data_IF_261924098359
#
_entry.id   IF_261924098359
#
_cell.length_a   1.000
_cell.length_b   1.000
_cell.length_c   1.000
_cell.angle_alpha   90.00
_cell.angle_beta   90.00
_cell.angle_gamma   90.00
#
_symmetry.space_group_name_H-M   'P 1'
#
loop_
_entity.id
_entity.type
_entity.pdbx_description
1 polymer ?
#
# COMPACT_ATOMS: atom_id res chain seq x y z
N UNK A 1 11.05 -22.00 -27.97
CA UNK A 1 12.43 -20.51 -26.87
C UNK A 1 11.07 -20.54 -26.08
N UNK A 2 11.48 -21.01 -24.86
CA UNK A 2 10.70 -20.43 -23.44
C UNK A 2 10.61 -18.77 -23.68
N UNK A 3 8.94 -18.59 -23.26
CA UNK A 3 8.48 -17.21 -23.34
C UNK A 3 9.46 -16.51 -22.40
N UNK A 4 10.03 -15.06 -22.47
CA UNK A 4 11.23 -14.40 -21.77
C UNK A 4 10.27 -14.00 -20.36
N UNK A 5 8.68 -14.00 -20.45
CA UNK A 5 8.07 -12.96 -19.33
C UNK A 5 6.96 -14.04 -18.68
N UNK A 6 6.84 -14.13 -17.50
CA UNK A 6 5.58 -14.79 -16.94
C UNK A 6 3.81 -14.19 -17.80
N UNK A 7 3.43 -15.37 -17.78
CA UNK A 7 1.68 -14.87 -18.56
C UNK A 7 1.22 -14.00 -17.55
N UNK A 8 0.48 -13.11 -17.21
CA UNK A 8 -0.46 -12.61 -16.56
C UNK A 8 -1.43 -12.93 -15.79
N UNK A 9 -1.77 -12.76 -14.49
CA UNK A 9 -3.19 -13.16 -13.97
C UNK A 9 -4.04 -12.51 -14.64
N UNK A 10 -5.88 -12.63 -14.26
CA UNK A 10 -6.60 -11.79 -14.14
C UNK A 10 -6.99 -11.12 -15.71
N UNK A 11 -6.72 -11.61 -17.38
CA UNK A 11 -6.97 -10.75 -18.74
C UNK A 11 -7.97 -11.57 -19.14
N UNK A 12 -8.81 -10.69 -19.97
CA UNK A 12 -9.84 -11.60 -21.12
C UNK A 12 -9.22 -11.21 -22.86
N UNK A 13 -9.06 -11.99 -23.23
CA UNK A 13 -8.96 -11.71 -24.75
C UNK A 13 -9.70 -11.21 -25.58
N UNK A 14 -9.87 -10.54 -26.23
CA UNK A 14 -10.68 -9.45 -27.49
C UNK A 14 -10.45 -9.69 -28.90
N UNK A 15 -10.93 -9.39 -29.50
CA UNK A 15 -10.68 -9.17 -31.02
C UNK A 15 -9.79 -8.50 -31.33
N UNK A 16 -9.12 -8.72 -32.01
CA UNK A 16 -7.72 -8.17 -32.84
C UNK A 16 -6.63 -8.79 -32.03
N UNK A 17 -6.37 -9.17 -31.38
CA UNK A 17 -5.79 -9.59 -30.54
C UNK A 17 -5.65 -8.92 -29.56
N UNK A 18 -6.19 -8.29 -28.90
CA UNK A 18 -6.31 -7.40 -28.02
C UNK A 18 -6.74 -7.83 -26.68
N UNK A 19 -6.59 -7.26 -25.73
CA UNK A 19 -6.89 -7.88 -24.36
C UNK A 19 -7.52 -7.03 -23.46
N UNK A 20 -8.19 -6.91 -22.57
CA UNK A 20 -8.78 -6.38 -21.70
C UNK A 20 -8.13 -6.71 -20.30
N UNK A 21 -7.07 -6.18 -19.13
CA UNK A 21 -6.36 -6.26 -17.96
C UNK A 21 -7.94 -6.10 -16.94
N UNK A 22 -8.01 -7.13 -16.24
CA UNK A 22 -9.23 -7.20 -14.86
C UNK A 22 -8.41 -7.15 -13.69
N UNK A 23 -7.10 -6.84 -13.70
CA UNK A 23 -6.47 -6.99 -12.27
C UNK A 23 -6.31 -5.40 -11.26
N UNK A 24 -6.51 -4.63 -11.73
CA UNK A 24 -6.43 -3.13 -11.35
C UNK A 24 -7.99 -2.87 -11.89
N UNK A 25 -8.39 -1.68 -11.18
CA UNK A 25 -9.95 -1.16 -11.80
C UNK A 25 -9.57 -0.09 -12.83
N UNK A 26 -8.29 -0.07 -13.33
CA UNK A 26 -8.44 1.12 -14.87
C UNK A 26 -8.72 0.12 -15.94
N UNK A 27 -9.21 -1.24 -15.74
CA UNK A 27 -9.60 -2.69 -16.74
C UNK A 27 -9.09 -1.65 -18.20
N UNK A 28 -7.74 -1.37 -18.20
CA UNK A 28 -6.94 -1.13 -19.32
C UNK A 28 -7.12 -2.79 -20.76
N UNK A 29 -8.01 -1.64 -21.73
CA UNK A 29 -8.04 -2.57 -22.79
C UNK A 29 -6.56 -1.99 -23.39
N UNK A 30 -5.92 -3.28 -23.98
CA UNK A 30 -4.10 -3.43 -24.31
C UNK A 30 -4.34 -3.99 -25.76
N UNK A 31 -3.89 -3.33 -26.74
CA UNK A 31 -3.71 -3.51 -27.64
C UNK A 31 -2.41 -4.41 -28.46
N UNK A 32 -2.50 -5.18 -29.30
CA UNK A 32 -1.20 -6.19 -29.71
C UNK A 32 0.18 -4.92 -29.54
N UNK A 33 0.89 -5.64 -29.12
CA UNK A 33 2.31 -4.54 -28.77
C UNK A 33 2.35 -3.34 -27.66
N UNK A 34 1.32 -3.32 -27.17
CA UNK A 34 0.74 -2.14 -26.20
C UNK A 34 0.99 -2.51 -24.96
N UNK A 35 1.51 -1.43 -24.01
CA UNK A 35 1.38 -1.62 -22.32
C UNK A 35 -0.09 -1.21 -22.09
N UNK A 36 -0.11 -1.57 -20.65
CA UNK A 36 -1.40 -0.85 -19.73
C UNK A 36 -0.99 0.25 -19.11
N UNK A 37 -1.52 1.34 -19.17
CA UNK A 37 -1.45 2.23 -17.70
C UNK A 37 -0.62 2.22 -16.45
N UNK A 38 0.01 0.92 -15.95
CA UNK A 38 1.05 1.02 -14.91
C UNK A 38 2.58 0.84 -15.82
N UNK A 39 2.54 0.45 -16.99
CA UNK A 39 4.09 0.28 -17.92
C UNK A 39 4.40 -1.03 -17.50
N UNK A 40 3.91 -1.95 -17.10
CA UNK A 40 4.57 -3.31 -16.84
C UNK A 40 3.53 -4.48 -17.07
N UNK A 41 2.36 -4.13 -17.77
CA UNK A 41 1.57 -5.21 -18.49
C UNK A 41 1.73 -4.82 -20.27
N UNK A 42 2.04 -6.39 -20.66
CA UNK A 42 2.34 -5.71 -21.98
C UNK A 42 1.53 -7.06 -22.80
N UNK A 43 0.99 -6.65 -23.77
CA UNK A 43 0.03 -7.46 -25.05
C UNK A 43 1.01 -8.23 -26.10
N UNK A 44 1.10 -9.36 -26.29
CA UNK A 44 1.89 -10.25 -27.12
C UNK A 44 1.04 -11.38 -27.91
N UNK A 45 0.59 -11.30 -28.78
CA UNK A 45 -0.45 -11.61 -29.57
C UNK A 45 -1.99 -12.58 -29.19
N UNK A 46 -2.03 -11.73 -28.25
CA UNK A 46 -3.57 -11.64 -27.51
C UNK A 46 -3.05 -12.28 -26.00
N UNK A 47 -1.96 -12.74 -25.54
CA UNK A 47 -1.61 -12.80 -24.07
C UNK A 47 -0.71 -11.38 -23.57
N UNK A 48 -1.37 -11.45 -22.14
CA UNK A 48 -1.24 -10.89 -21.15
C UNK A 48 -0.12 -10.64 -20.43
N UNK A 49 0.86 -10.40 -20.54
CA UNK A 49 2.43 -10.71 -19.92
C UNK A 49 2.57 -9.53 -18.55
N UNK A 50 3.55 -10.20 -17.76
CA UNK A 50 3.76 -9.22 -16.48
C UNK A 50 5.87 -8.97 -17.07
N UNK A 51 5.99 -8.07 -16.89
CA UNK A 51 7.57 -7.88 -17.52
C UNK A 51 7.95 -7.84 -16.27
N UNK A 52 7.87 -7.68 -15.15
CA UNK A 52 8.32 -7.54 -13.63
C UNK A 52 8.22 -9.02 -12.74
N UNK A 53 7.94 -9.84 -13.08
CA UNK A 53 7.56 -11.20 -12.29
C UNK A 53 9.38 -11.11 -12.03
N UNK A 54 9.70 -11.28 -10.92
CA UNK A 54 10.93 -11.41 -10.12
C UNK A 54 12.14 -10.45 -10.19
N UNK A 55 11.73 -9.34 -10.96
CA UNK A 55 12.77 -8.10 -10.98
C UNK A 55 12.23 -7.09 -10.28
N UNK A 56 13.45 -7.71 -8.99
CA UNK A 56 13.11 -6.25 -7.88
C UNK A 56 14.08 -5.30 -7.80
N UNK A 57 13.47 -3.86 -7.95
CA UNK A 57 13.91 -2.77 -7.92
C UNK A 57 14.43 -2.19 -6.56
N UNK A 58 13.97 -2.70 -5.52
CA UNK A 58 13.82 -2.67 -3.98
C UNK A 58 13.70 -3.56 -3.54
N UNK A 59 14.72 -3.83 -2.28
CA UNK A 59 14.62 -5.14 -1.10
C UNK A 59 15.20 -4.74 -0.04
N UNK A 60 14.57 -4.54 0.97
CA UNK A 60 15.14 -3.83 2.13
C UNK A 60 14.55 -4.42 3.53
N UNK A 61 15.20 -4.99 4.54
CA UNK A 61 14.66 -5.12 5.61
C UNK A 61 14.22 -3.86 6.76
N UNK A 62 13.16 -3.40 6.87
CA UNK A 62 12.79 -2.17 7.43
C UNK A 62 11.77 -2.58 9.10
N UNK A 63 11.66 -1.92 9.66
CA UNK A 63 10.32 -1.68 10.57
C UNK A 63 9.34 -1.42 10.22
N UNK A 64 8.66 -2.20 10.42
CA UNK A 64 6.97 -2.70 10.30
C UNK A 64 6.03 -1.30 10.47
N UNK A 65 6.87 -0.30 11.59
CA UNK A 65 5.71 1.18 11.73
C UNK A 65 6.34 1.74 10.21
N UNK A 66 7.60 1.53 9.56
CA UNK A 66 8.13 2.31 8.03
C UNK A 66 6.62 1.96 6.83
N UNK A 67 5.93 0.77 7.23
CA UNK A 67 4.93 0.42 6.22
C UNK A 67 3.40 1.06 6.95
N UNK A 68 3.66 1.98 7.39
CA UNK A 68 2.65 2.70 8.46
C UNK A 68 1.52 1.56 8.72
N UNK A 69 1.74 0.71 9.63
CA UNK A 69 1.35 -0.41 10.43
C UNK A 69 1.42 -0.63 11.59
N UNK A 70 1.35 0.06 12.38
CA UNK A 70 1.20 0.34 13.70
C UNK A 70 0.48 -0.76 14.75
N UNK A 71 -0.38 -1.91 13.95
CA UNK A 71 -1.14 -2.54 14.51
C UNK A 71 -0.81 -4.13 14.13
N UNK A 72 0.39 -4.32 13.64
CA UNK A 72 0.82 -5.25 13.09
C UNK A 72 2.16 -5.83 13.56
N UNK A 73 2.18 -6.54 14.85
CA UNK A 73 3.73 -7.18 15.27
C UNK A 73 4.09 -5.93 15.88
N UNK A 74 4.17 -5.19 16.34
CA UNK A 74 4.88 -3.54 16.58
C UNK A 74 5.80 -3.99 16.93
N UNK A 75 7.07 -3.17 16.38
CA UNK A 75 8.09 -3.46 16.47
C UNK A 75 9.33 -4.36 15.84
N UNK A 76 8.80 -5.25 14.88
CA UNK A 76 9.39 -5.98 13.98
C UNK A 76 9.79 -5.83 12.91
N UNK A 77 10.83 -6.32 12.52
CA UNK A 77 11.13 -6.13 11.15
C UNK A 77 10.09 -6.88 9.99
N UNK A 78 10.09 -6.16 8.79
CA UNK A 78 9.48 -6.49 7.76
C UNK A 78 10.27 -6.85 6.16
N UNK A 79 10.62 -7.43 5.64
CA UNK A 79 11.13 -7.59 4.85
C UNK A 79 10.36 -7.10 3.35
N UNK A 80 11.09 -5.98 2.79
CA UNK A 80 10.13 -5.11 1.70
C UNK A 80 10.56 -5.14 0.35
N UNK A 81 10.27 -5.42 -0.37
CA UNK A 81 10.11 -6.09 -1.85
C UNK A 81 9.16 -4.88 -2.86
N UNK A 82 9.72 -4.13 -3.93
CA UNK A 82 8.99 -3.62 -4.94
C UNK A 82 9.78 -4.00 -6.15
N UNK A 83 8.52 -3.90 -7.36
CA UNK A 83 9.40 -3.56 -9.10
C UNK A 83 9.12 -1.98 -9.51
N UNK A 84 9.36 -1.87 -10.33
CA UNK A 84 9.14 -0.51 -11.43
C UNK A 84 7.84 -0.77 -11.80
N UNK A 85 7.30 0.37 -12.30
CA UNK A 85 6.07 0.59 -12.30
C UNK A 85 4.85 0.86 -11.33
N UNK A 86 3.51 1.64 -11.37
CA UNK A 86 2.71 1.45 -10.78
C UNK A 86 1.70 2.16 -11.29
N UNK A 87 0.07 1.89 -11.09
CA UNK A 87 -1.13 2.29 -12.04
C UNK A 87 -1.36 3.69 -11.66
N UNK A 88 -0.86 4.34 -10.47
CA UNK A 88 -0.69 5.54 -10.87
C UNK A 88 -0.08 6.33 -10.96
N UNK A 89 -0.09 7.72 -11.03
CA UNK A 89 0.97 8.73 -11.60
C UNK A 89 0.86 10.29 -10.92
N UNK A 90 0.93 9.50 -9.24
CA UNK A 90 0.47 10.87 -8.23
C UNK A 90 1.52 12.25 -9.01
N UNK A 91 1.19 13.05 -8.82
CA UNK A 91 2.37 14.37 -9.33
C UNK A 91 3.40 14.30 -7.95
N UNK A 92 3.08 14.37 -6.70
CA UNK A 92 3.93 14.03 -5.37
C UNK A 92 4.22 12.94 -5.06
N UNK A 93 4.19 11.82 -6.05
CA UNK A 93 4.90 10.51 -5.78
C UNK A 93 6.74 10.56 -5.14
N UNK A 94 6.69 9.82 -3.81
CA UNK A 94 7.74 9.91 -3.17
C UNK A 94 9.04 8.64 -3.58
N UNK A 95 8.66 8.27 -4.65
CA UNK A 95 9.28 6.98 -5.15
C UNK A 95 9.12 7.33 -7.22
N UNK A 96 8.88 8.23 -7.45
CA UNK A 96 8.68 8.42 -8.66
C UNK A 96 10.15 8.06 -9.55
N UNK A 97 10.76 8.20 -9.13
CA UNK A 97 12.18 7.32 -9.98
C UNK A 97 12.17 5.52 -10.22
N UNK A 98 11.43 5.26 -9.38
CA UNK A 98 11.31 3.71 -9.41
C UNK A 98 9.50 3.06 -9.99
N UNK A 99 8.40 4.53 -10.02
CA UNK A 99 6.99 3.62 -10.04
C UNK A 99 7.23 4.67 -10.97
N UNK A 100 7.44 5.42 -11.89
CA UNK A 100 7.10 6.28 -12.73
C UNK A 100 7.98 5.94 -14.61
N UNK A 101 8.43 4.81 -14.30
CA UNK A 101 9.95 4.08 -15.23
C UNK A 101 9.19 3.82 -16.82
N UNK A 102 9.58 4.67 -17.58
CA UNK A 102 8.54 3.98 -19.26
C UNK A 102 9.51 3.22 -19.52
N UNK A 103 8.65 1.80 -19.93
CA UNK A 103 9.23 0.94 -20.51
C UNK A 103 9.02 1.31 -21.75
N UNK A 104 10.17 1.02 -23.26
CA UNK A 104 9.47 1.13 -24.40
C UNK A 104 9.03 -0.05 -24.68
N UNK A 105 7.86 0.06 -25.64
CA UNK A 105 7.02 -1.36 -26.47
C UNK A 105 6.71 -0.03 -27.19
N UNK A 106 6.63 -1.42 -28.50
CA UNK A 106 5.68 -1.06 -29.68
C UNK A 106 5.39 -2.04 -30.39
N UNK A 107 4.82 -2.50 -31.69
CA UNK A 107 4.60 -3.46 -32.25
C UNK A 107 5.56 -4.13 -33.02
N UNK A 108 6.52 -3.06 -33.18
CA UNK A 108 7.99 -3.24 -34.16
C UNK A 108 9.12 -3.52 -33.26
N UNK A 109 8.88 -3.44 -31.70
CA UNK A 109 9.93 -3.11 -30.71
C UNK A 109 9.33 -3.68 -29.24
N UNK A 110 9.61 -5.64 -29.17
CA UNK A 110 9.11 -6.03 -28.25
C UNK A 110 10.02 -5.29 -27.14
N UNK A 111 9.64 -5.47 -25.74
CA UNK A 111 10.46 -5.69 -24.22
C UNK A 111 11.29 -6.56 -23.73
N UNK A 112 12.18 -6.20 -24.05
CA UNK A 112 13.06 -7.67 -23.59
C UNK A 112 13.54 -7.01 -21.64
N UNK A 113 13.96 -8.43 -21.03
CA UNK A 113 13.99 -8.49 -19.57
C UNK A 113 15.14 -7.92 -19.45
N UNK A 114 16.24 -7.45 -20.13
CA UNK A 114 17.95 -6.11 -20.15
C UNK A 114 16.82 -4.73 -19.90
N UNK A 115 15.83 -4.51 -20.72
CA UNK A 115 15.42 -3.37 -20.47
C UNK A 115 14.48 -3.41 -19.15
N UNK A 116 14.07 -4.16 -18.50
CA UNK A 116 13.27 -4.11 -17.17
C UNK A 116 14.16 -3.70 -16.19
N UNK A 117 14.35 -2.65 -15.36
CA UNK A 117 15.07 -2.61 -14.28
C UNK A 117 14.92 -3.41 -13.25
N UNK A 118 16.02 -3.66 -12.42
CA UNK A 118 15.59 -4.90 -11.59
C UNK A 118 16.78 -6.04 -11.51
N UNK A 119 16.82 -6.48 -9.90
CA UNK A 119 17.43 -7.62 -10.10
C UNK A 119 16.60 -8.92 -10.07
N UNK A 120 17.49 -10.03 -10.47
CA UNK A 120 16.52 -11.14 -10.22
C UNK A 120 16.31 -11.55 -8.49
N UNK A 121 15.17 -11.80 -8.07
CA UNK A 121 14.74 -12.70 -6.56
C UNK A 121 14.01 -13.21 -7.09
N UNK A 122 13.72 -14.64 -6.96
CA UNK A 122 12.93 -15.95 -6.90
C UNK A 122 12.14 -16.10 -5.83
N UNK A 123 10.90 -16.41 -5.97
CA UNK A 123 9.78 -16.18 -5.01
C UNK A 123 10.58 -16.83 -3.96
N UNK A 124 11.39 -17.91 -3.71
CA UNK A 124 11.74 -18.82 -2.62
C UNK A 124 12.96 -17.98 -2.03
N UNK A 125 14.02 -17.13 -2.93
CA UNK A 125 14.89 -16.03 -2.02
C UNK A 125 13.93 -15.12 -1.44
N UNK A 126 13.02 -14.74 -1.35
CA UNK A 126 12.59 -13.48 -1.02
C UNK A 126 12.09 -14.29 0.71
N UNK A 127 11.63 -15.50 0.63
CA UNK A 127 11.37 -15.92 1.75
C UNK A 127 12.41 -16.46 2.57
N UNK A 128 13.54 -16.99 2.03
CA UNK A 128 14.33 -17.34 2.46
C UNK A 128 14.96 -15.88 3.23
N UNK A 129 15.43 -14.87 2.66
CA UNK A 129 15.84 -14.01 3.27
C UNK A 129 15.38 -13.30 4.25
N UNK A 130 14.03 -13.35 3.98
CA UNK A 130 12.89 -12.79 5.16
C UNK A 130 12.96 -13.70 6.45
N UNK A 131 13.18 -14.76 6.39
CA UNK A 131 13.47 -16.13 7.42
C UNK A 131 15.09 -15.74 8.00
N UNK A 132 15.69 -15.46 7.28
CA UNK A 132 17.33 -15.14 7.78
C UNK A 132 17.49 -13.82 8.69
N UNK A 133 16.63 -12.74 8.12
CA UNK A 133 16.61 -11.91 8.77
C UNK A 133 15.45 -11.50 9.99
N UNK A 134 14.99 -12.91 10.13
CA UNK A 134 14.00 -13.29 11.49
C UNK A 134 12.45 -12.07 11.07
N UNK A 135 12.62 -11.47 10.35
CA UNK A 135 11.53 -10.63 9.53
C UNK A 135 9.95 -11.44 9.75
N UNK A 136 8.90 -10.79 10.82
CA UNK A 136 7.55 -11.46 10.47
C UNK A 136 6.98 -11.21 9.52
N UNK A 137 6.98 -10.72 8.70
CA UNK A 137 6.51 -9.90 7.66
C UNK A 137 7.41 -10.04 6.28
N UNK A 138 6.56 -10.28 5.21
CA UNK A 138 7.03 -9.45 3.75
C UNK A 138 6.45 -8.34 3.62
N UNK A 139 7.02 -7.10 2.77
CA UNK A 139 6.03 -6.31 2.50
C UNK A 139 6.11 -5.89 1.43
N UNK A 140 5.16 -5.72 0.23
CA UNK A 140 4.78 -5.46 -0.79
C UNK A 140 4.77 -3.79 -0.78
N UNK A 141 5.61 -3.15 -1.41
CA UNK A 141 5.33 -1.84 -1.13
C UNK A 141 6.72 -0.80 -1.86
N UNK A 142 6.94 0.80 -1.28
CA UNK A 142 7.17 1.45 -2.32
C UNK A 142 6.60 1.63 -3.69
N UNK A 143 6.39 0.72 -4.62
CA UNK A 143 5.51 1.01 -5.71
C UNK A 143 3.90 0.61 -5.15
N UNK A 144 3.56 0.06 -6.05
CA UNK A 144 2.53 -0.44 -6.48
C UNK A 144 2.50 -1.91 -6.34
N UNK A 145 2.16 -2.75 -5.27
CA UNK A 145 1.86 -4.29 -4.96
C UNK A 145 0.87 -5.26 -6.13
N UNK A 146 -0.05 -4.25 -6.62
CA UNK A 146 -0.74 -4.25 -7.72
C UNK A 146 -0.28 -5.22 -9.32
N UNK A 147 0.51 -4.25 -9.18
CA UNK A 147 1.29 -4.24 -10.74
C UNK A 147 2.35 -5.50 -10.59
N UNK A 148 2.67 -5.97 -9.53
CA UNK A 148 3.43 -7.14 -9.07
C UNK A 148 2.65 -8.45 -8.73
N UNK A 149 1.11 -8.35 -9.11
CA UNK A 149 0.66 -9.07 -8.25
C UNK A 149 1.15 -10.90 -8.55
N UNK A 150 1.02 -10.93 -9.95
CA UNK A 150 2.06 -12.65 -9.71
C UNK A 150 3.05 -13.14 -8.78
N UNK A 151 3.85 -12.55 -8.54
CA UNK A 151 5.04 -12.11 -7.40
C UNK A 151 4.54 -12.42 -6.10
N UNK A 152 4.13 -11.48 -5.82
CA UNK A 152 3.45 -11.49 -4.81
C UNK A 152 2.04 -12.31 -3.91
N UNK A 153 1.38 -12.76 -4.75
CA UNK A 153 0.90 -14.08 -4.97
C UNK A 153 1.71 -15.18 -4.42
N UNK A 154 2.27 -15.59 -4.99
CA UNK A 154 3.44 -16.82 -5.27
C UNK A 154 3.95 -17.10 -3.56
N UNK A 155 4.82 -15.70 -3.94
CA UNK A 155 5.51 -15.14 -2.27
C UNK A 155 4.97 -15.51 -1.14
N UNK A 156 3.71 -14.90 -1.22
CA UNK A 156 2.60 -14.98 -0.10
C UNK A 156 2.56 -16.16 0.23
N UNK A 157 1.90 -17.39 -0.59
CA UNK A 157 1.71 -18.46 -0.64
C UNK A 157 2.60 -19.16 -0.04
N UNK A 158 3.79 -19.42 -0.53
CA UNK A 158 5.15 -19.51 0.00
C UNK A 158 5.16 -19.37 1.68
N UNK A 159 5.58 -18.31 2.10
CA UNK A 159 5.57 -17.13 3.29
C UNK A 159 4.54 -17.97 4.06
N UNK A 160 3.26 -17.90 4.17
CA UNK A 160 2.80 -18.31 4.88
C UNK A 160 2.57 -19.93 5.09
N UNK A 161 3.85 -21.32 4.75
CA UNK A 161 3.88 -22.13 4.71
C UNK A 161 5.14 -22.48 5.69
N UNK A 162 6.23 -20.68 5.97
CA UNK A 162 6.59 -20.55 7.06
C UNK A 162 6.42 -19.51 7.77
N UNK A 163 4.84 -19.54 8.21
CA UNK A 163 4.36 -18.62 9.72
C UNK A 163 4.89 -16.84 9.30
N UNK A 164 5.37 -16.30 7.71
CA UNK A 164 5.78 -15.10 7.86
C UNK A 164 4.15 -14.44 7.56
N UNK A 165 3.87 -13.05 7.74
CA UNK A 165 2.83 -12.42 7.12
C UNK A 165 3.28 -12.00 6.08
N UNK A 166 2.04 -11.59 4.89
CA UNK A 166 2.06 -10.31 3.67
C UNK A 166 1.65 -9.41 3.97
N UNK A 167 2.04 -8.25 3.62
CA UNK A 167 1.53 -7.34 4.15
C UNK A 167 1.53 -6.58 3.02
N UNK A 168 0.68 -5.56 1.79
CA UNK A 168 0.78 -4.12 1.22
C UNK A 168 0.75 -3.19 1.81
N UNK A 169 1.40 -2.35 1.03
CA UNK A 169 1.20 -1.21 1.30
C UNK A 169 0.83 -0.51 0.09
N UNK A 170 -0.45 -0.48 -0.51
CA UNK A 170 -1.43 0.23 -1.48
C UNK A 170 -1.90 1.18 -1.69
N UNK A 171 -2.18 1.26 -2.62
CA UNK A 171 -3.24 2.79 -3.43
C UNK A 171 -4.62 2.50 -3.45
N UNK A 172 -4.56 0.94 -3.34
CA UNK A 172 -6.30 0.19 -3.03
C UNK A 172 -6.88 -0.07 -4.33
N UNK A 173 -6.51 0.29 -5.71
CA UNK A 173 -6.63 0.28 -6.72
C UNK A 173 -7.29 -0.97 -7.05
N UNK A 174 -6.98 -2.44 -6.70
CA UNK A 174 -7.49 -4.16 -7.40
C UNK A 174 -9.10 -4.05 -7.35
N UNK A 175 -9.13 -4.95 -8.13
CA UNK A 175 -10.59 -5.43 -8.64
C UNK A 175 -10.77 -6.40 -7.55
N UNK A 176 -12.01 -6.20 -7.58
CA UNK A 176 -12.96 -7.48 -6.16
C UNK A 176 -12.33 -8.73 -6.71
N UNK A 177 -12.21 -9.51 -7.86
CA UNK A 177 -11.58 -10.24 -8.33
C UNK A 177 -10.15 -10.77 -7.73
N UNK A 178 -9.03 -9.98 -7.62
CA UNK A 178 -8.08 -9.81 -7.30
C UNK A 178 -7.87 -9.78 -5.80
N UNK A 179 -8.66 -8.71 -5.75
CA UNK A 179 -8.67 -9.25 -4.00
C UNK A 179 -9.27 -10.25 -2.85
N UNK A 180 -10.05 -11.49 -3.85
CA UNK A 180 -10.65 -12.66 -3.10
C UNK A 180 -9.69 -12.98 -3.57
N UNK A 181 -8.81 -13.54 -4.90
CA UNK A 181 -8.03 -14.19 -4.85
C UNK A 181 -6.57 -14.42 -4.13
N UNK A 182 -6.17 -12.97 -3.84
CA UNK A 182 -5.31 -12.56 -2.83
C UNK A 182 -5.73 -13.51 -1.31
N UNK A 183 -6.96 -12.81 -1.18
CA UNK A 183 -6.72 -12.71 0.58
C UNK A 183 -6.40 -14.06 1.28
N UNK A 184 -6.73 -14.95 1.19
CA UNK A 184 -5.75 -16.24 1.77
C UNK A 184 -4.62 -16.34 2.34
N UNK A 185 -4.17 -15.10 1.59
CA UNK A 185 -2.35 -15.20 1.75
C UNK A 185 -2.05 -13.63 1.76
N UNK A 186 -2.84 -12.71 2.07
CA UNK A 186 -2.92 -11.30 2.46
C UNK A 186 -3.10 -11.03 4.41
N UNK A 187 -2.42 -10.77 4.99
CA UNK A 187 -2.71 -10.80 6.40
C UNK A 187 -3.19 -9.35 6.21
N UNK A 188 -2.53 -7.80 6.01
CA UNK A 188 -2.88 -6.55 6.92
C UNK A 188 -2.29 -5.96 5.24
N UNK A 189 -2.96 -4.90 5.22
CA UNK A 189 -3.21 -4.05 3.97
C UNK A 189 -2.99 -1.98 4.88
N UNK A 190 -1.94 -1.45 4.41
CA UNK A 190 -1.67 -0.08 4.28
C UNK A 190 -2.48 0.77 3.41
N UNK A 191 -3.69 0.84 3.48
CA UNK A 191 -3.62 1.45 2.07
C UNK A 191 -3.80 2.93 2.26
N UNK A 192 -3.25 3.86 0.86
CA UNK A 192 -3.51 4.78 0.69
C UNK A 192 -4.77 5.83 0.11
N UNK A 193 -6.09 5.98 1.52
CA UNK A 193 -6.91 6.77 0.88
C UNK A 193 -6.15 8.33 1.06
N UNK A 194 -6.02 9.18 -0.50
CA UNK A 194 -5.12 9.97 -0.58
C UNK A 194 -5.96 11.24 -0.35
N UNK A 195 -7.14 11.27 0.10
CA UNK A 195 -8.23 12.39 0.11
C UNK A 195 -9.65 12.33 -0.23
N UNK A 196 -10.56 13.05 -0.33
CA UNK A 196 -11.81 13.07 -0.18
C UNK A 196 -12.66 13.15 -1.23
N UNK A 197 -11.57 13.96 -2.26
CA UNK A 197 -11.96 14.61 -3.71
C UNK A 197 -11.72 14.42 -4.73
N UNK A 198 -13.07 13.63 -5.77
CA UNK A 198 -12.68 13.87 -6.69
C UNK A 198 -11.81 14.40 -7.94
N UNK A 199 -11.69 15.48 -7.76
CA UNK A 199 -11.02 16.46 -8.79
C UNK A 199 -9.33 16.18 -8.58
N UNK A 200 -9.32 16.06 -7.44
CA UNK A 200 -7.62 15.92 -6.77
C UNK A 200 -7.57 14.43 -7.09
N UNK A 201 -8.14 13.40 -7.13
CA UNK A 201 -7.97 11.89 -7.24
C UNK A 201 -7.88 11.66 -9.41
N UNK A 202 -8.52 12.62 -9.90
CA UNK A 202 -8.68 12.80 -11.33
C UNK A 202 -7.37 13.53 -11.58
N UNK A 203 -7.17 14.96 -11.23
CA UNK A 203 -6.11 15.66 -12.10
C UNK A 203 -4.28 15.32 -11.26
N UNK A 204 -4.33 14.97 -10.47
CA UNK A 204 -3.01 14.53 -9.17
C UNK A 204 -2.78 12.91 -9.24
N UNK A 205 -3.44 12.57 -9.54
CA UNK A 205 -3.41 10.78 -9.10
C UNK A 205 -3.64 9.83 -10.31
N UNK A 206 -4.60 10.10 -10.95
CA UNK A 206 -4.54 9.50 -12.33
C UNK A 206 -5.76 8.25 -12.12
N UNK A 207 -6.90 8.58 -10.83
CA UNK A 207 -7.55 7.85 -10.74
C UNK A 207 -9.36 8.05 -10.02
N UNK A 208 -10.01 7.32 -9.83
CA UNK A 208 -10.94 7.34 -9.26
C UNK A 208 -11.17 7.32 -7.85
N UNK A 209 -11.74 7.97 -7.28
CA UNK A 209 -11.80 7.88 -5.80
C UNK A 209 -12.69 6.96 -5.09
N UNK A 210 -14.04 6.62 -5.72
CA UNK A 210 -15.16 5.54 -5.55
C UNK A 210 -14.73 4.24 -5.75
N UNK A 211 -13.75 4.17 -6.57
CA UNK A 211 -13.20 2.77 -6.44
C UNK A 211 -11.64 2.48 -5.63
N UNK A 212 -11.56 3.54 -5.03
CA UNK A 212 -10.64 3.15 -3.78
C UNK A 212 -11.66 2.88 -2.74
N UNK A 213 -12.41 4.16 -2.37
CA UNK A 213 -13.24 3.48 -1.10
C UNK A 213 -13.94 2.13 -1.07
N UNK A 214 -14.31 2.01 -2.54
CA UNK A 214 -14.99 0.45 -2.48
C UNK A 214 -14.35 -0.94 -2.32
N UNK A 215 -12.56 -0.63 -2.61
CA UNK A 215 -11.83 -1.81 -2.09
C UNK A 215 -11.52 -2.01 -0.18
N UNK A 216 -11.33 -0.35 0.11
CA UNK A 216 -11.33 -0.35 1.24
C UNK A 216 -12.52 -1.43 2.08
N UNK A 217 -13.40 -1.13 1.88
CA UNK A 217 -14.98 -1.31 2.07
C UNK A 217 -14.39 -3.46 2.32
N UNK A 218 -14.43 -3.87 1.04
CA UNK A 218 -13.92 -5.22 0.66
C UNK A 218 -13.25 -5.63 1.30
N UNK A 219 -12.07 -4.88 1.06
CA UNK A 219 -10.90 -5.35 2.38
C UNK A 219 -11.43 -5.70 3.61
N UNK A 220 -12.18 -4.43 4.17
CA UNK A 220 -12.44 -4.74 5.78
C UNK A 220 -13.70 -6.06 5.49
N UNK A 221 -14.72 -6.47 4.79
CA UNK A 221 -15.58 -7.14 4.84
C UNK A 221 -14.71 -8.90 4.61
N UNK A 222 -13.76 -8.66 3.83
CA UNK A 222 -12.61 -10.27 3.67
C UNK A 222 -12.13 -10.51 5.46
N UNK A 223 -12.27 -9.44 6.23
CA UNK A 223 -11.15 -10.17 7.26
C UNK A 223 -9.60 -9.77 6.94
N UNK A 224 -9.01 -8.50 6.39
CA UNK A 224 -7.74 -8.35 5.86
C UNK A 224 -7.32 -7.16 7.23
N UNK A 225 -7.40 -7.03 7.64
CA UNK A 225 -6.78 -6.02 8.71
C UNK A 225 -6.27 -4.87 7.68
N UNK A 226 -6.64 -3.79 8.07
CA UNK A 226 -6.56 -2.36 7.16
C UNK A 226 -6.51 -1.27 8.29
N UNK A 227 -5.05 -0.62 7.81
CA UNK A 227 -5.01 0.72 8.12
C UNK A 227 -4.59 1.62 7.25
N UNK A 228 -5.42 3.23 7.39
CA UNK A 228 -5.69 3.98 6.24
C UNK A 228 -4.08 4.86 6.37
N UNK A 229 -3.75 5.67 5.41
CA UNK A 229 -2.84 6.42 5.04
C UNK A 229 -3.37 7.80 4.66
N UNK A 230 -3.38 8.47 4.66
CA UNK A 230 -3.42 10.09 3.88
C UNK A 230 -2.57 11.25 4.17
N UNK A 231 -1.86 11.31 2.98
CA UNK A 231 -0.34 12.40 2.90
C UNK A 231 -1.51 13.86 2.36
N UNK A 232 -1.42 14.44 3.10
CA UNK A 232 -2.26 16.11 3.00
C UNK A 232 -1.06 16.89 2.39
N UNK A 233 -1.81 17.30 0.87
CA UNK A 233 -1.19 18.15 -0.15
C UNK A 233 -2.34 19.14 0.61
N UNK A 234 -1.03 20.01 0.82
CA UNK A 234 -1.09 21.71 0.88
C UNK A 234 -2.42 22.48 -0.50
N UNK A 235 -3.24 22.70 -0.36
CA UNK A 235 -4.28 22.98 -1.38
C UNK A 235 -5.26 22.28 -2.03
N UNK A 236 -5.03 20.76 -1.86
CA UNK A 236 -5.70 19.92 -2.55
C UNK A 236 -6.87 19.50 -1.76
N UNK A 237 -6.09 18.78 -0.80
CA UNK A 237 -6.67 17.54 0.50
C UNK A 237 -6.75 18.20 2.10
N UNK A 238 -5.90 19.23 2.29
CA UNK A 238 -5.70 19.72 3.96
C UNK A 238 -7.04 20.60 4.01
N UNK A 239 -8.08 20.68 3.01
CA UNK A 239 -9.50 21.67 3.99
C UNK A 239 -10.00 20.45 4.82
N UNK A 240 -10.76 21.29 5.62
CA UNK A 240 -11.24 20.39 7.70
C UNK A 240 -12.35 19.78 6.54
N UNK A 241 -13.11 20.61 5.85
CA UNK A 241 -14.46 19.15 5.55
C UNK A 241 -13.85 18.44 4.51
N UNK A 242 -12.74 17.95 3.73
CA UNK A 242 -12.46 16.92 3.14
C UNK A 242 -11.78 15.75 4.48
N UNK A 243 -11.29 16.28 5.13
CA UNK A 243 -10.53 15.76 6.71
C UNK A 243 -11.94 14.94 7.16
N UNK A 244 -12.58 15.77 7.24
CA UNK A 244 -14.49 15.26 8.15
C UNK A 244 -14.51 14.38 7.25
N UNK A 245 -14.31 14.10 6.24
CA UNK A 245 -15.45 12.75 5.40
C UNK A 245 -13.80 11.87 5.28
N UNK A 246 -12.72 11.74 4.98
CA UNK A 246 -12.16 10.69 5.23
C UNK A 246 -12.54 10.27 6.81
N UNK A 247 -12.13 10.86 7.91
CA UNK A 247 -12.45 10.54 9.19
C UNK A 247 -13.55 9.83 9.12
N UNK A 248 -15.08 10.37 8.38
CA UNK A 248 -16.50 9.66 8.61
C UNK A 248 -16.25 8.35 8.27
N UNK A 249 -15.75 8.32 6.80
CA UNK A 249 -15.95 7.51 5.77
C UNK A 249 -14.89 6.38 6.61
N UNK A 250 -13.75 6.18 7.07
CA UNK A 250 -13.35 5.28 8.13
C UNK A 250 -14.04 5.16 9.76
N UNK A 251 -14.94 5.89 9.78
CA UNK A 251 -15.91 5.51 11.06
C UNK A 251 -16.96 4.74 10.92
N UNK A 252 -17.38 5.03 9.38
CA UNK A 252 -18.51 4.43 9.39
C UNK A 252 -18.55 3.49 8.58
N UNK A 253 -17.64 2.98 7.35
CA UNK A 253 -17.54 2.09 6.34
C UNK A 253 -16.52 1.18 7.25
N UNK A 254 -15.86 1.26 8.07
CA UNK A 254 -13.94 0.46 8.18
C UNK A 254 -14.37 0.51 9.52
N UNK A 255 -14.94 0.92 10.69
CA UNK A 255 -15.17 0.94 12.00
C UNK A 255 -13.94 1.62 12.72
N UNK A 256 -14.44 1.62 13.82
CA UNK A 256 -13.82 2.89 15.09
C UNK A 256 -12.37 2.29 15.15
N UNK A 257 -12.41 0.81 15.02
CA UNK A 257 -11.33 -0.07 15.05
C UNK A 257 -10.02 0.24 14.13
N UNK A 258 -10.53 0.63 12.92
CA UNK A 258 -9.30 1.29 11.95
C UNK A 258 -8.80 2.13 11.97
N UNK A 259 -7.00 2.27 12.12
CA UNK A 259 -6.06 3.14 12.58
C UNK A 259 -6.11 4.04 11.35
N UNK A 260 -6.34 5.38 11.28
CA UNK A 260 -5.80 6.20 10.74
C UNK A 260 -4.88 7.26 10.69
N UNK A 261 -3.55 6.88 9.70
CA UNK A 261 -2.68 7.49 9.64
C UNK A 261 -2.49 8.69 8.55
N UNK A 262 -2.06 10.01 9.27
CA UNK A 262 -1.93 11.38 8.40
C UNK A 262 -0.76 11.43 8.77
N UNK A 263 -0.08 11.45 7.09
CA UNK A 263 1.03 12.13 6.96
C UNK A 263 1.25 13.45 6.74
N UNK A 264 2.95 14.03 6.70
CA UNK A 264 2.91 15.58 6.32
C UNK A 264 3.33 14.74 4.97
N UNK A 265 3.08 15.77 4.10
CA UNK A 265 3.77 15.87 2.47
C UNK A 265 5.18 16.91 2.88
N UNK A 266 6.04 16.60 2.08
CA UNK A 266 7.09 17.38 1.58
C UNK A 266 7.36 17.66 0.05
N UNK A 267 7.70 18.32 -0.84
CA UNK A 267 8.04 18.93 -2.01
C UNK A 267 8.87 17.73 -2.73
N UNK A 268 8.22 16.97 -3.75
CA UNK A 268 8.50 15.93 -4.80
C UNK A 268 8.38 16.01 -6.03
N UNK A 269 9.02 15.06 -6.93
CA UNK A 269 8.72 14.86 -8.63
C UNK A 269 8.39 16.32 -8.83
N UNK A 270 6.64 16.31 -9.06
CA UNK A 270 6.17 17.39 -9.58
C UNK A 270 5.55 18.52 -9.28
N UNK A 271 5.59 18.11 -7.64
CA UNK A 271 4.67 19.35 -6.40
C UNK A 271 6.46 19.90 -6.11
N UNK A 272 7.22 20.59 -6.37
CA UNK A 272 8.83 20.94 -5.87
C UNK A 272 8.30 22.43 -5.66
N UNK A 273 7.25 22.83 -5.96
CA UNK A 273 6.70 24.14 -5.87
C UNK A 273 6.07 24.52 -4.50
N UNK A 274 5.45 23.40 -3.93
CA UNK A 274 4.24 23.25 -2.85
C UNK A 274 5.23 22.96 -2.08
N UNK A 275 4.72 24.16 -0.53
CA UNK A 275 5.49 24.27 0.56
C UNK A 275 5.03 22.98 1.46
N UNK A 276 5.87 22.14 2.58
CA UNK A 276 5.52 20.95 3.20
C UNK A 276 4.37 21.74 4.02
N UNK A 277 3.46 20.44 4.25
CA UNK A 277 1.86 20.64 5.17
C UNK A 277 2.52 21.31 6.59
N UNK A 278 1.78 22.28 6.66
CA UNK A 278 2.04 23.23 7.83
C UNK A 278 1.74 21.96 9.19
N UNK A 279 2.70 22.00 10.55
CA UNK A 279 2.44 20.98 11.24
C UNK A 279 0.67 21.33 12.37
N UNK A 280 0.36 22.56 12.36
CA UNK A 280 -1.34 22.54 13.05
C UNK A 280 -2.19 22.12 11.79
N UNK A 281 -2.13 21.65 11.21
CA UNK A 281 -2.44 20.90 10.00
C UNK A 281 -3.18 19.38 9.96
N UNK A 282 -1.82 19.14 9.99
CA UNK A 282 -1.55 17.35 10.28
C UNK A 282 -2.05 17.05 11.87
N UNK A 283 -1.82 18.22 13.16
CA UNK A 283 -2.52 17.94 14.36
C UNK A 283 -3.71 18.20 14.21
N UNK A 284 -4.94 19.41 13.71
CA UNK A 284 -6.08 19.30 13.35
C UNK A 284 -7.00 18.48 12.69
N UNK A 285 -5.94 17.58 11.49
CA UNK A 285 -6.67 16.29 11.22
C UNK A 285 -6.91 15.18 11.96
N UNK A 286 -5.41 14.87 12.74
CA UNK A 286 -5.58 14.21 14.33
C UNK A 286 -6.78 14.41 15.06
N UNK A 287 -6.93 15.61 15.37
CA UNK A 287 -8.05 15.99 16.18
C UNK A 287 -9.58 15.67 15.77
N UNK A 288 -9.68 16.03 14.05
CA UNK A 288 -10.90 15.15 13.31
C UNK A 288 -11.49 14.36 13.57
N UNK A 289 -10.33 13.39 13.45
CA UNK A 289 -10.17 11.84 13.30
C UNK A 289 -10.93 11.36 14.83
N UNK A 290 -10.32 11.78 15.88
CA UNK A 290 -10.66 11.31 17.43
C UNK A 290 -12.06 11.84 17.77
N UNK A 291 -12.30 13.07 17.55
CA UNK A 291 -13.67 13.54 17.45
C UNK A 291 -14.51 13.08 16.95
N UNK A 292 -14.55 12.17 15.74
CA UNK A 292 -15.09 11.62 14.64
C UNK A 292 -15.52 10.28 15.72
N UNK A 293 -14.51 9.80 16.76
CA UNK A 293 -14.64 8.33 17.46
C UNK A 293 -13.89 7.56 17.09
N UNK A 294 -12.79 8.02 16.28
CA UNK A 294 -11.50 7.13 15.51
C UNK A 294 -10.90 6.59 17.14
N UNK A 295 -10.38 5.47 17.21
CA UNK A 295 -9.86 4.69 18.32
C UNK A 295 -8.37 5.29 18.36
N UNK A 296 -7.84 4.93 17.30
CA UNK A 296 -6.40 5.21 16.44
C UNK A 296 -6.30 6.05 15.53
N UNK A 297 -5.66 7.12 15.92
CA UNK A 297 -5.22 8.47 14.86
C UNK A 297 -3.96 8.63 15.12
N UNK A 298 -3.01 8.39 13.80
CA UNK A 298 -1.47 8.89 13.91
C UNK A 298 -0.87 9.97 13.17
N UNK A 299 -0.27 10.67 13.82
CA UNK A 299 0.63 11.63 13.07
C UNK A 299 2.05 11.02 12.06
N UNK A 300 2.11 10.96 10.90
CA UNK A 300 3.24 10.76 10.22
C UNK A 300 3.97 11.65 9.64
N UNK A 301 5.36 11.46 9.26
CA UNK A 301 6.33 12.28 9.23
C UNK A 301 6.49 13.61 9.68
N UNK A 302 6.87 13.85 11.24
CA UNK A 302 6.83 14.16 12.09
C UNK A 302 7.39 14.07 13.32
N UNK A 303 8.36 13.31 13.39
CA UNK A 303 9.30 12.67 14.10
C UNK A 303 8.91 13.81 15.74
N UNK A 304 8.80 12.79 16.64
CA UNK A 304 8.58 13.43 18.32
C UNK A 304 7.22 14.00 18.53
N UNK A 305 6.52 13.59 17.32
CA UNK A 305 5.15 14.27 17.91
C UNK A 305 4.50 13.49 18.51
N UNK A 306 3.62 13.95 19.58
CA UNK A 306 2.63 13.09 20.33
C UNK A 306 1.98 12.37 19.97
N UNK A 307 1.30 12.42 18.60
CA UNK A 307 0.23 11.66 17.64
C UNK A 307 1.20 10.19 17.35
N UNK A 308 2.50 10.21 17.49
CA UNK A 308 3.17 8.76 16.84
C UNK A 308 3.12 7.46 18.00
N UNK A 309 2.46 7.84 19.11
CA UNK A 309 2.10 7.12 19.99
C UNK A 309 0.95 6.53 20.17
N UNK A 310 0.45 5.31 20.22
CA UNK A 310 -0.40 4.34 20.53
C UNK A 310 -0.68 4.37 22.04
N UNK A 311 -2.05 4.97 21.66
CA UNK A 311 -3.12 5.28 23.14
C UNK A 311 -3.96 4.13 23.61
N UNK A 312 -4.58 3.89 24.93
CA UNK A 312 -5.48 2.74 25.07
C UNK A 312 -6.79 3.49 24.49
N UNK A 313 -8.02 3.38 24.08
CA UNK A 313 -8.75 4.23 23.69
C UNK A 313 -10.06 4.24 24.91
N UNK A 314 -9.55 3.09 26.05
CA UNK A 314 -10.56 3.16 27.25
C UNK A 314 -9.87 4.36 28.11
N UNK A 315 -8.69 4.05 28.55
CA UNK A 315 -7.81 5.12 29.56
C UNK A 315 -6.87 5.83 29.27
N UNK A 316 -6.60 5.92 28.00
CA UNK A 316 -6.32 6.92 27.99
C UNK A 316 -4.30 7.08 27.91
N UNK A 317 -3.85 5.84 28.53
CA UNK A 317 -2.57 5.70 28.78
C UNK A 317 -1.96 5.71 27.44
N UNK A 318 -0.75 5.51 27.55
CA UNK A 318 0.19 5.38 26.41
C UNK A 318 0.66 3.70 26.29
N UNK A 319 0.21 3.67 25.57
CA UNK A 319 0.29 1.56 25.41
C UNK A 319 2.19 1.43 24.34
N UNK A 320 1.95 1.92 23.34
CA UNK A 320 3.41 1.96 22.60
C UNK A 320 3.71 4.06 22.25
N UNK A 321 4.82 3.82 22.90
CA UNK A 321 5.94 4.98 22.86
C UNK A 321 6.66 4.72 21.67
N UNK A 322 6.23 5.92 20.58
CA UNK A 322 7.26 5.60 19.36
C UNK A 322 8.35 7.15 19.17
N UNK A 323 9.58 6.94 18.56
CA UNK A 323 10.49 8.17 17.92
C UNK A 323 10.40 7.69 16.68
N UNK A 324 9.82 8.42 15.37
CA UNK A 324 9.98 8.23 14.35
C UNK A 324 9.15 6.58 14.27
N UNK A 325 10.43 5.36 13.75
CA UNK A 325 9.92 4.03 13.50
C UNK A 325 10.52 3.00 14.92
N UNK A 326 11.43 3.68 15.61
CA UNK A 326 11.89 3.31 16.85
C UNK A 326 10.69 2.85 17.73
N UNK A 327 10.42 1.59 18.47
CA UNK A 327 9.53 1.54 19.75
C UNK A 327 10.45 1.76 20.92
N UNK A 328 10.46 2.85 22.10
CA UNK A 328 10.56 2.92 22.91
C UNK A 328 10.02 2.34 24.01
N UNK A 329 8.84 1.73 24.37
CA UNK A 329 8.42 1.51 25.20
C UNK A 329 6.83 0.88 24.68
N UNK A 330 6.59 -0.37 25.21
CA UNK A 330 5.28 -1.32 25.13
C UNK A 330 5.12 -1.92 26.28
N UNK A 331 3.30 -1.41 26.22
CA UNK A 331 2.44 -1.55 27.40
C UNK A 331 1.54 -2.45 27.00
N UNK A 332 1.25 -3.67 26.04
CA UNK A 332 0.63 -4.33 25.27
C UNK A 332 0.73 -5.27 25.73
N UNK A 333 0.25 -6.17 26.71
CA UNK A 333 0.53 -7.91 27.00
C UNK A 333 -0.54 -8.77 26.88
N UNK A 334 -0.19 -9.65 25.91
CA UNK A 334 -1.37 -10.81 25.65
C UNK A 334 -2.57 -9.83 24.37
N UNK A 335 -2.24 -9.18 23.74
CA UNK A 335 -3.26 -8.41 22.60
C UNK A 335 -4.58 -7.17 24.03
N UNK A 336 -4.15 -6.93 25.53
CA UNK A 336 -4.56 -6.06 26.24
C UNK A 336 -3.70 -5.56 26.49
N UNK A 337 -4.42 -3.68 27.25
CA UNK A 337 -3.81 -2.91 27.93
C UNK A 337 -2.93 -3.24 29.09
N UNK A 338 -1.94 -3.45 29.53
CA UNK A 338 -1.67 -3.51 30.84
C UNK A 338 -2.34 -2.66 31.91
N UNK A 339 -2.57 -1.74 32.08
CA UNK A 339 -3.30 -0.80 32.83
C UNK A 339 -4.54 -0.93 33.40
N UNK A 340 -5.40 -1.08 32.27
CA UNK A 340 -6.79 -1.19 32.59
C UNK A 340 -7.45 -2.64 32.00
N UNK A 341 -6.68 -3.50 30.96
CA UNK A 341 -7.33 -4.97 30.62
C UNK A 341 -7.76 -4.76 29.54
N UNK A 342 -8.48 -3.68 29.11
CA UNK A 342 -9.09 -3.35 27.68
C UNK A 342 -8.33 -4.35 26.49
N UNK A 343 -8.95 -4.58 25.74
CA UNK A 343 -8.34 -5.38 24.16
C UNK A 343 -8.22 -4.25 23.21
N UNK A 344 -6.51 -5.06 22.80
CA UNK A 344 -6.22 -3.40 21.90
C UNK A 344 -6.34 -4.55 20.26
N UNK A 345 -6.96 -3.64 19.62
CA UNK A 345 -7.47 -4.03 17.95
C UNK A 345 -5.68 -4.06 17.34
N UNK A 346 -5.62 -5.59 16.66
CA UNK A 346 -4.81 -5.78 15.78
C UNK A 346 -4.14 -7.37 15.72
N UNK A 347 -2.71 -7.47 15.09
CA UNK A 347 -2.35 -8.76 15.00
C UNK A 347 -1.02 -9.04 15.35
N UNK A 348 -0.37 -9.90 15.84
CA UNK A 348 0.14 -10.37 16.75
C UNK A 348 1.36 -8.72 18.22
N UNK A 349 -0.37 -8.21 18.53
CA UNK A 349 -0.11 -7.85 20.10
C UNK A 349 0.31 -8.23 21.22
N UNK A 350 1.60 -8.13 21.07
CA UNK A 350 2.27 -9.19 22.88
C UNK A 350 3.61 -8.41 23.15
#
# INVERSE_FOLDING_TARGET
MSQPFKEAMFYTPIENKGVVCNLCRHRCKILEGRLGTCGVRYNKGGKLLTLVYEKIIAAHVDPIEKKPLFHVCPGSSSFSVATVGCNFHCDFCQNADISQVKIKASPESEPSPEQIPGEQLSVEQVVEIAEQHHCKSIAYTYTEPTIFYEYAYEAGKLAHRHNILNVFVTNGYLTAEALKEIKPYLDAANVDLKGFNADFYRKKIGAKLEEVLDSLKLMKSLGIWIEVTTLIVPGWNDKEDDLRKVAHFIYAELGEDTPWHISRFFPHYKMMDVEPTPVHIIRKAREIGLETGLRYVYTGNLPGDEGEHTYCYHCNKILIRRYGYTILENHIKEGKCEFCGAVIDGIGLN
#
